data_IF_256534458375
#
_entry.id   IF_256534458375
#
_cell.length_a   1.000
_cell.length_b   1.000
_cell.length_c   1.000
_cell.angle_alpha   90.00
_cell.angle_beta   90.00
_cell.angle_gamma   90.00
#
_symmetry.space_group_name_H-M   'P 1'
#
loop_
_entity.id
_entity.type
_entity.pdbx_description
1 polymer ?
#
# COMPACT_ATOMS: atom_id res chain seq x y z
N UNK A 1 -1.56 5.81 20.21
CA UNK A 1 -2.33 6.58 20.87
C UNK A 1 -3.64 6.45 20.53
N UNK A 2 -5.28 7.30 21.54
CA UNK A 2 -6.13 7.36 20.73
C UNK A 2 -6.13 8.80 19.67
N UNK A 3 -7.02 8.76 18.78
CA UNK A 3 -6.98 9.46 17.57
C UNK A 3 -7.09 10.72 17.25
N UNK A 4 -7.19 11.29 18.73
CA UNK A 4 -6.71 12.97 18.89
C UNK A 4 -5.51 13.13 19.17
N UNK A 5 -4.66 12.13 20.03
CA UNK A 5 -3.38 12.31 20.91
C UNK A 5 -2.16 11.86 19.54
N UNK A 6 -2.44 11.80 18.38
CA UNK A 6 -1.61 11.28 17.23
C UNK A 6 -1.21 12.78 16.37
N UNK A 7 0.17 12.94 16.70
CA UNK A 7 0.63 13.94 15.61
C UNK A 7 1.79 13.43 14.85
N UNK A 8 2.13 13.66 13.94
CA UNK A 8 3.24 13.62 12.92
C UNK A 8 4.03 15.19 12.88
N UNK A 9 5.32 15.19 13.60
CA UNK A 9 5.59 16.56 13.67
C UNK A 9 5.91 16.80 12.29
N UNK A 10 6.08 16.44 11.15
CA UNK A 10 6.41 16.31 9.34
C UNK A 10 4.41 17.62 9.14
N UNK A 11 3.74 16.43 9.11
CA UNK A 11 2.43 16.81 9.27
C UNK A 11 2.06 17.97 10.06
N UNK A 12 2.27 18.17 11.19
CA UNK A 12 1.97 19.60 11.78
C UNK A 12 2.97 20.65 11.56
N UNK A 13 4.01 20.72 10.57
CA UNK A 13 4.90 21.58 9.77
C UNK A 13 5.78 21.75 10.78
N UNK A 14 6.46 21.24 12.08
CA UNK A 14 7.37 21.41 13.19
C UNK A 14 8.44 20.67 12.33
N UNK A 15 8.58 20.31 11.62
CA UNK A 15 9.86 19.39 10.88
C UNK A 15 9.74 19.16 9.90
N UNK A 16 11.10 19.22 8.90
CA UNK A 16 10.83 19.33 7.27
C UNK A 16 11.21 17.70 6.69
N UNK A 17 11.82 17.16 7.74
CA UNK A 17 12.12 15.68 7.90
C UNK A 17 11.73 14.91 8.87
N UNK A 18 11.58 13.45 8.41
CA UNK A 18 11.01 12.41 9.27
C UNK A 18 12.26 12.31 10.79
N UNK A 19 11.88 12.40 12.12
CA UNK A 19 12.20 11.99 13.09
C UNK A 19 12.64 10.92 13.48
N UNK A 20 12.13 10.01 13.24
CA UNK A 20 12.23 8.35 13.10
C UNK A 20 11.74 8.18 14.70
N UNK A 21 10.43 9.15 14.71
CA UNK A 21 9.74 8.77 16.05
C UNK A 21 9.52 6.91 17.03
N UNK A 22 9.96 6.69 18.40
CA UNK A 22 10.02 5.25 18.59
C UNK A 22 8.43 4.70 18.06
N UNK A 23 7.07 5.26 18.47
CA UNK A 23 6.26 5.36 17.62
C UNK A 23 5.93 5.97 16.78
N UNK A 24 5.51 5.30 15.32
CA UNK A 24 5.36 6.62 14.33
C UNK A 24 3.45 6.44 14.81
N UNK A 25 2.84 7.90 14.93
CA UNK A 25 1.69 8.40 14.75
C UNK A 25 1.04 8.34 13.97
N UNK A 26 1.64 8.49 12.52
CA UNK A 26 0.73 8.25 11.26
C UNK A 26 0.58 6.87 11.13
N UNK A 27 1.11 5.58 11.46
CA UNK A 27 1.15 4.81 11.20
C UNK A 27 0.41 3.86 12.71
N UNK A 28 0.47 4.35 13.98
CA UNK A 28 0.10 3.90 14.49
C UNK A 28 -1.03 4.22 15.96
N UNK A 29 -1.84 3.30 16.71
CA UNK A 29 -3.10 3.78 16.95
C UNK A 29 -4.54 3.51 16.73
N UNK A 30 -5.56 4.07 17.40
CA UNK A 30 -6.81 3.87 16.93
C UNK A 30 -7.01 4.35 15.56
N UNK A 31 -7.29 3.41 15.05
CA UNK A 31 -7.90 3.65 13.23
C UNK A 31 -5.98 3.27 12.46
N UNK A 32 -5.26 2.45 13.27
CA UNK A 32 -3.99 2.58 12.53
C UNK A 32 -3.66 3.86 11.67
N UNK A 33 -2.92 2.85 10.15
CA UNK A 33 -1.86 3.74 9.22
C UNK A 33 -3.67 4.27 8.72
N UNK A 34 -4.62 3.75 8.28
CA UNK A 34 -5.77 4.24 7.55
C UNK A 34 -6.50 5.64 8.10
N UNK A 35 -5.87 5.84 9.23
CA UNK A 35 -6.56 7.25 10.22
C UNK A 35 -5.73 8.56 8.97
N UNK A 36 -4.74 8.64 8.49
CA UNK A 36 -4.11 9.27 7.89
C UNK A 36 -3.89 9.19 6.18
N UNK A 37 -5.05 8.07 5.63
CA UNK A 37 -5.23 7.47 4.84
C UNK A 37 -6.02 8.60 3.44
N UNK A 38 -6.28 8.06 2.19
CA UNK A 38 -7.30 9.14 1.83
C UNK A 38 -8.85 8.39 1.43
N UNK A 39 -8.44 6.93 2.33
CA UNK A 39 -10.06 6.81 2.51
C UNK A 39 -10.36 6.29 1.50
N UNK A 40 -9.57 5.04 0.48
CA UNK A 40 -10.52 4.26 -0.75
C UNK A 40 -10.44 3.34 -0.41
N UNK A 41 -12.51 2.63 -0.08
CA UNK A 41 -13.09 1.59 -0.12
C UNK A 41 -13.79 1.04 -1.36
N UNK A 42 -13.02 -0.21 -1.45
CA UNK A 42 -13.10 -1.01 -2.36
C UNK A 42 -14.45 -2.22 -2.34
N UNK A 43 -15.35 -2.34 -3.25
CA UNK A 43 -16.18 -2.90 -3.22
C UNK A 43 -16.22 -4.42 -3.85
N UNK A 44 -15.19 -4.97 -3.99
CA UNK A 44 -14.84 -6.35 -4.65
C UNK A 44 -14.36 -7.32 -3.84
N UNK A 45 -14.57 -8.76 -4.19
CA UNK A 45 -13.95 -9.89 -3.70
C UNK A 45 -12.86 -10.52 -4.93
N UNK A 46 -12.02 -9.51 -5.43
CA UNK A 46 -11.21 -9.82 -6.63
C UNK A 46 -9.80 -9.54 -5.91
N UNK A 47 -9.83 -8.67 -4.22
CA UNK A 47 -8.42 -8.13 -4.67
C UNK A 47 -9.00 -7.75 -3.54
N UNK A 48 -7.99 -7.23 -2.04
CA UNK A 48 -8.03 -6.69 -0.68
C UNK A 48 -8.23 -7.64 0.38
N UNK A 49 -8.05 -9.15 0.41
CA UNK A 49 -8.49 -9.69 1.50
C UNK A 49 -8.12 -11.38 1.27
N UNK A 50 -8.80 -12.46 1.99
CA UNK A 50 -8.57 -13.49 1.77
C UNK A 50 -10.07 -13.94 2.26
N UNK A 51 -11.21 -13.22 2.80
CA UNK A 51 -12.23 -13.93 3.39
C UNK A 51 -12.91 -14.81 2.28
N UNK A 52 -12.54 -15.01 0.83
CA UNK A 52 -13.50 -15.66 0.03
C UNK A 52 -12.66 -17.01 0.17
N UNK A 53 -11.60 -17.74 1.43
CA UNK A 53 -10.83 -18.32 1.26
C UNK A 53 -11.76 -19.57 2.04
N UNK A 54 -13.04 -18.40 3.28
CA UNK A 54 -13.44 -18.89 4.38
C UNK A 54 -15.41 -19.37 4.28
N UNK A 55 -15.69 -18.56 2.85
CA UNK A 55 -17.05 -17.83 2.41
C UNK A 55 -17.02 -17.44 1.14
N UNK A 56 -18.38 -17.50 0.94
CA UNK A 56 -18.48 -17.17 -0.51
C UNK A 56 -18.47 -15.78 -1.07
N UNK A 57 -18.03 -15.28 -2.34
CA UNK A 57 -18.30 -13.98 -2.78
C UNK A 57 -19.22 -13.28 -2.27
N UNK A 58 -20.58 -14.04 -1.90
CA UNK A 58 -21.57 -13.20 -2.05
C UNK A 58 -21.86 -12.84 -0.50
N UNK A 59 -21.33 -13.52 0.01
CA UNK A 59 -21.45 -13.49 1.80
C UNK A 59 -20.20 -12.31 1.90
N UNK A 60 -19.28 -12.50 1.21
CA UNK A 60 -18.20 -11.31 1.60
C UNK A 60 -18.41 -10.21 1.46
N UNK A 61 -18.94 -10.52 -0.29
CA UNK A 61 -19.95 -8.73 -0.70
C UNK A 61 -21.11 -8.44 0.63
N UNK A 62 -21.70 -9.21 1.17
CA UNK A 62 -22.66 -8.57 1.82
C UNK A 62 -21.84 -7.98 3.41
N UNK A 63 -20.95 -8.56 3.82
CA UNK A 63 -20.23 -7.79 5.41
C UNK A 63 -19.74 -6.68 4.37
N UNK A 64 -19.01 -6.73 3.07
CA UNK A 64 -18.41 -5.04 2.68
C UNK A 64 -19.50 -3.54 2.76
N UNK A 65 -20.98 -4.55 2.41
CA UNK A 65 -21.57 -3.79 1.86
C UNK A 65 -22.38 -3.40 3.39
N UNK A 66 -22.58 -4.23 4.76
CA UNK A 66 -22.62 -3.66 5.86
C UNK A 66 -21.61 -2.63 6.20
N UNK A 67 -20.27 -3.12 6.34
CA UNK A 67 -19.31 -2.12 7.02
C UNK A 67 -19.25 -0.63 5.95
N UNK A 68 -19.83 -0.93 4.87
CA UNK A 68 -20.03 0.35 4.32
C UNK A 68 -21.05 1.25 4.85
N UNK A 69 -22.31 0.26 5.25
CA UNK A 69 -23.86 0.89 5.61
C UNK A 69 -22.79 1.80 7.43
N UNK A 70 -22.26 0.90 8.19
CA UNK A 70 -21.70 1.40 9.06
C UNK A 70 -21.17 2.64 9.15
N UNK A 71 -19.70 2.63 8.09
CA UNK A 71 -19.14 3.88 7.70
C UNK A 71 -19.76 4.92 7.29
N UNK A 72 -21.21 5.18 6.52
CA UNK A 72 -21.87 5.74 6.16
C UNK A 72 -22.73 6.48 7.45
N UNK A 73 -23.02 5.88 8.95
CA UNK A 73 -23.27 5.92 9.85
C UNK A 73 -22.85 7.06 10.68
N UNK A 74 -21.69 7.16 10.16
CA UNK A 74 -20.56 8.25 11.14
C UNK A 74 -19.94 8.82 9.66
N UNK A 75 -20.18 9.22 8.80
CA UNK A 75 -20.16 10.24 7.63
C UNK A 75 -19.39 10.16 6.49
N UNK A 76 -19.63 8.96 5.86
CA UNK A 76 -19.33 8.66 5.02
C UNK A 76 -19.94 8.75 3.81
N UNK A 77 -19.34 9.46 2.41
CA UNK A 77 -20.48 9.68 1.18
C UNK A 77 -20.58 8.21 0.58
N UNK A 78 -22.28 8.75 -0.23
CA UNK A 78 -22.99 7.76 -0.56
C UNK A 78 -21.96 7.71 -2.09
N UNK A 79 -20.89 8.77 -2.34
CA UNK A 79 -20.25 8.55 -3.82
C UNK A 79 -19.73 7.63 -3.98
N UNK A 80 -20.06 6.77 -5.08
CA UNK A 80 -19.09 5.75 -5.52
C UNK A 80 -18.75 6.34 -7.23
N UNK A 81 -17.14 5.45 -7.21
CA UNK A 81 -17.02 5.07 -8.57
C UNK A 81 -17.22 3.81 -9.03
N UNK A 82 -17.37 3.58 -10.12
CA UNK A 82 -17.74 2.01 -10.72
C UNK A 82 -16.62 2.01 -12.13
N UNK A 83 -15.94 0.71 -12.56
CA UNK A 83 -15.53 0.28 -14.26
C UNK A 83 -16.85 -0.47 -14.39
N UNK A 84 -18.14 -0.71 -13.69
CA UNK A 84 -18.97 -0.88 -14.86
C UNK A 84 -19.90 0.29 -15.16
N UNK A 85 -18.85 0.75 -16.70
CA UNK A 85 -19.61 1.50 -17.33
C UNK A 85 -19.42 1.69 -18.90
N UNK A 86 -19.85 2.58 -20.11
CA UNK A 86 -19.46 1.89 -21.15
C UNK A 86 -18.02 2.29 -21.20
N UNK A 87 -18.26 3.32 -21.14
CA UNK A 87 -16.52 3.99 -21.38
C UNK A 87 -15.16 2.87 -20.71
N UNK A 88 -15.41 2.31 -19.45
CA UNK A 88 -14.39 1.49 -18.65
C UNK A 88 -14.84 0.28 -19.50
N UNK A 89 -15.80 -0.29 -19.93
CA UNK A 89 -15.62 -1.30 -20.51
C UNK A 89 -15.18 -1.27 -22.22
N UNK A 90 -15.05 0.01 -22.30
CA UNK A 90 -14.19 0.11 -23.74
C UNK A 90 -12.63 -0.34 -23.54
N UNK A 91 -12.34 0.23 -22.55
CA UNK A 91 -10.67 0.96 -21.91
C UNK A 91 -10.90 -0.60 -21.77
N UNK A 92 -11.18 -1.86 -21.36
CA UNK A 92 -10.74 -2.90 -20.45
C UNK A 92 -11.00 -4.15 -21.93
N UNK A 93 -11.73 -3.28 -23.42
CA UNK A 93 -11.36 -4.52 -24.15
C UNK A 93 -10.04 -3.74 -25.12
N UNK A 94 -10.24 -3.00 -24.86
CA UNK A 94 -8.47 -2.09 -25.60
C UNK A 94 -7.41 -2.27 -25.14
N UNK A 95 -7.45 -2.59 -23.65
CA UNK A 95 -6.37 -3.19 -22.55
C UNK A 95 -5.88 -4.85 -22.73
N UNK A 96 -7.11 -5.26 -23.07
CA UNK A 96 -6.98 -6.90 -23.42
C UNK A 96 -6.46 -7.21 -24.28
N UNK A 97 -6.69 -6.46 -25.88
CA UNK A 97 -5.53 -6.33 -27.11
C UNK A 97 -4.34 -6.67 -26.67
N UNK A 98 -3.95 -6.36 -25.37
CA UNK A 98 -2.49 -6.23 -25.12
C UNK A 98 -1.91 -7.01 -23.63
N UNK A 99 -2.83 -8.19 -23.51
CA UNK A 99 -2.82 -8.96 -22.24
C UNK A 99 -3.07 -8.16 -20.97
N UNK A 100 -3.27 -7.07 -21.32
CA UNK A 100 -3.72 -6.13 -19.69
C UNK A 100 -5.22 -6.30 -19.51
N UNK A 101 -5.16 -6.92 -18.12
CA UNK A 101 -6.53 -7.37 -17.60
C UNK A 101 -7.06 -6.07 -16.19
N UNK A 102 -7.93 -5.29 -16.82
CA UNK A 102 -8.52 -4.40 -16.06
C UNK A 102 -9.16 -5.15 -14.64
N UNK A 103 -9.09 -5.02 -13.51
CA UNK A 103 -9.79 -5.77 -12.58
C UNK A 103 -11.58 -4.70 -12.28
N UNK A 104 -12.72 -5.43 -12.36
CA UNK A 104 -13.72 -4.60 -11.76
C UNK A 104 -13.82 -4.32 -10.23
N UNK A 105 -13.95 -2.91 -10.20
CA UNK A 105 -14.19 -2.75 -8.74
C UNK A 105 -15.33 -1.30 -8.93
N UNK A 106 -15.82 -1.15 -7.30
CA UNK A 106 -16.92 -0.34 -7.13
C UNK A 106 -16.13 0.29 -6.66
N UNK A 107 -15.13 1.52 -6.39
CA UNK A 107 -14.52 2.51 -5.34
C UNK A 107 -15.23 3.71 -5.09
N UNK A 108 -15.36 3.74 -3.50
CA UNK A 108 -15.30 4.77 -2.63
C UNK A 108 -14.54 5.50 -2.53
N UNK A 109 -13.76 6.86 -2.19
CA UNK A 109 -13.02 8.06 -2.32
C UNK A 109 -13.80 8.46 -1.11
N UNK A 110 -12.97 8.86 -0.27
CA UNK A 110 -13.42 9.90 1.48
C UNK A 110 -12.52 10.90 1.79
N UNK A 111 -11.44 10.90 0.97
CA UNK A 111 -10.42 12.07 1.13
C UNK A 111 -9.89 12.16 2.35
N UNK A 112 -8.51 12.38 2.96
CA UNK A 112 -8.24 12.30 4.13
C UNK A 112 -8.36 12.58 5.44
N UNK A 113 -9.20 14.11 4.99
CA UNK A 113 -9.80 14.74 6.13
C UNK A 113 -11.29 14.29 6.50
N UNK A 114 -12.11 13.78 5.32
CA UNK A 114 -13.48 12.91 5.98
C UNK A 114 -13.11 11.62 6.60
N UNK A 115 -12.36 10.73 5.87
CA UNK A 115 -11.56 9.34 6.63
C UNK A 115 -11.18 9.71 8.52
N UNK A 116 -10.34 10.70 8.64
CA UNK A 116 -9.67 11.23 10.21
C UNK A 116 -11.52 11.43 10.75
N UNK A 117 -12.07 11.97 10.28
CA UNK A 117 -13.69 12.55 10.89
C UNK A 117 -14.06 11.30 10.93
N UNK A 118 -14.37 10.35 10.37
CA UNK A 118 -15.66 9.38 10.18
C UNK A 118 -15.21 8.21 11.25
N UNK A 119 -13.66 8.24 11.31
CA UNK A 119 -12.76 7.51 12.42
C UNK A 119 -12.99 8.00 13.66
N UNK A 120 -12.98 9.63 14.02
CA UNK A 120 -13.11 10.30 15.08
C UNK A 120 -14.97 10.17 16.02
N UNK A 121 -15.88 10.37 14.93
CA UNK A 121 -17.26 9.89 15.25
C UNK A 121 -17.10 8.31 15.41
N UNK A 122 -16.62 7.21 15.05
CA UNK A 122 -16.52 6.03 15.55
C UNK A 122 -15.69 5.81 16.84
N UNK A 123 -14.84 6.66 17.13
CA UNK A 123 -13.82 6.58 18.37
C UNK A 123 -14.70 7.27 19.49
N UNK A 124 -15.78 8.14 19.48
CA UNK A 124 -16.22 8.89 20.29
C UNK A 124 -17.65 8.14 20.69
N UNK A 125 -18.08 7.30 20.05
CA UNK A 125 -19.51 6.73 20.12
C UNK A 125 -19.13 5.32 20.82
N UNK A 126 -17.95 4.55 20.37
CA UNK A 126 -17.37 3.47 20.80
C UNK A 126 -16.91 3.66 22.33
N UNK A 127 -16.01 4.86 22.70
CA UNK A 127 -16.22 5.02 24.07
C UNK A 127 -16.42 4.99 25.11
N UNK A 128 -17.89 5.04 24.76
CA UNK A 128 -19.32 4.78 25.58
C UNK A 128 -19.27 3.30 26.30
N UNK A 129 -19.10 2.20 25.46
CA UNK A 129 -18.98 1.39 25.45
C UNK A 129 -18.17 0.13 25.53
N UNK A 130 -16.78 0.99 25.10
CA UNK A 130 -15.91 -0.01 25.19
C UNK A 130 -14.09 0.81 25.70
N UNK A 131 -13.64 -0.44 26.46
CA UNK A 131 -12.59 -0.32 27.51
C UNK A 131 -11.50 0.31 26.30
N UNK A 132 -10.80 1.55 26.58
CA UNK A 132 -9.42 1.50 25.55
C UNK A 132 -8.58 1.75 26.52
N UNK A 133 -7.35 1.09 26.29
CA UNK A 133 -6.40 0.80 26.70
C UNK A 133 -4.88 1.22 25.74
N UNK A 134 -4.55 2.77 25.70
CA UNK A 134 -3.79 3.37 25.07
C UNK A 134 -2.38 3.18 25.74
N UNK A 135 -1.49 2.89 24.88
CA UNK A 135 0.52 2.61 25.40
C UNK A 135 0.69 1.76 26.40
N UNK A 136 -0.52 0.63 25.99
CA UNK A 136 -0.39 -0.95 26.55
C UNK A 136 0.60 -1.99 25.63
N UNK A 137 1.19 -2.39 25.71
CA UNK A 137 1.62 -3.26 24.65
C UNK A 137 1.72 -4.58 25.38
N UNK A 138 1.10 -5.66 24.68
CA UNK A 138 0.83 -6.99 24.51
C UNK A 138 2.21 -7.85 24.04
N UNK A 139 2.71 -8.13 24.87
CA UNK A 139 3.99 -9.16 25.15
C UNK A 139 3.60 -10.85 24.76
N UNK A 140 2.64 -11.24 25.48
CA UNK A 140 2.67 -12.34 25.18
C UNK A 140 1.23 -12.73 24.95
N UNK A 141 0.63 -14.29 24.64
CA UNK A 141 -0.57 -14.74 24.37
C UNK A 141 -0.20 -16.26 24.75
N UNK A 142 -1.05 -16.79 25.87
CA UNK A 142 -1.43 -18.03 26.18
C UNK A 142 -2.74 -18.18 26.27
N UNK A 143 -2.80 -19.54 26.23
CA UNK A 143 -4.14 -20.42 26.73
C UNK A 143 -4.17 -20.39 28.08
N UNK A 144 -5.33 -20.22 28.49
CA UNK A 144 -5.65 -20.19 29.84
C UNK A 144 -7.55 -21.18 30.04
N UNK A 145 -7.38 -22.29 30.30
CA UNK A 145 -8.64 -23.29 29.91
C UNK A 145 -9.07 -22.75 28.51
N UNK A 146 -10.34 -22.21 28.50
CA UNK A 146 -11.34 -22.03 27.74
C UNK A 146 -11.28 -20.72 26.57
N UNK A 147 -9.94 -20.22 27.36
CA UNK A 147 -9.92 -18.51 27.16
C UNK A 147 -8.45 -18.12 26.72
N UNK A 148 -8.16 -17.03 27.04
CA UNK A 148 -6.54 -16.39 26.84
C UNK A 148 -6.48 -15.63 27.69
N UNK A 149 -4.94 -15.49 28.53
CA UNK A 149 -4.15 -14.42 28.98
C UNK A 149 -3.12 -13.53 28.33
N UNK A 150 -3.39 -12.76 28.37
CA UNK A 150 -2.52 -11.50 27.71
C UNK A 150 -1.37 -11.04 28.98
N UNK A 151 -0.25 -11.26 28.30
CA UNK A 151 1.09 -10.52 29.53
C UNK A 151 1.54 -9.16 28.64
N UNK A 152 1.09 -8.39 29.56
CA UNK A 152 1.39 -6.57 29.26
C UNK A 152 2.71 -6.73 29.81
N UNK A 153 3.67 -5.34 28.89
CA UNK A 153 5.22 -5.28 29.27
C UNK A 153 5.07 -4.82 30.78
N UNK A 154 4.02 -3.97 31.54
CA UNK A 154 3.73 -3.73 32.74
C UNK A 154 3.85 -4.96 33.84
N UNK A 155 3.79 -5.97 33.12
CA UNK A 155 3.60 -7.21 34.36
C UNK A 155 2.32 -7.25 34.86
N UNK A 156 1.47 -6.57 34.40
CA UNK A 156 -0.08 -6.91 34.60
C UNK A 156 -0.60 -8.01 33.47
N UNK A 157 -1.68 -9.32 33.54
CA UNK A 157 -2.29 -9.80 32.94
C UNK A 157 -3.18 -9.67 32.81
N UNK A 158 -4.05 -9.91 31.81
CA UNK A 158 -5.69 -9.40 31.03
C UNK A 158 -6.17 -10.85 30.57
N UNK A 159 -6.81 -11.74 31.41
CA UNK A 159 -7.91 -12.51 30.66
C UNK A 159 -8.91 -12.07 29.91
N UNK A 160 -9.50 -12.74 29.04
CA UNK A 160 -10.18 -12.61 27.94
C UNK A 160 -10.98 -14.34 27.34
N UNK A 161 -12.26 -14.39 27.54
CA UNK A 161 -12.98 -15.74 27.05
C UNK A 161 -12.29 -15.53 25.07
N UNK A 162 -12.45 -14.86 24.32
CA UNK A 162 -12.19 -14.30 22.89
C UNK A 162 -11.34 -12.99 22.72
N UNK A 163 -10.51 -13.89 21.89
CA UNK A 163 -9.32 -12.91 21.68
C UNK A 163 -9.52 -12.39 20.31
N UNK A 164 -9.10 -11.37 19.74
CA UNK A 164 -9.11 -10.61 18.07
C UNK A 164 -7.81 -10.16 17.93
N UNK A 165 -6.56 -10.74 17.32
CA UNK A 165 -5.31 -10.07 17.13
C UNK A 165 -4.98 -9.33 15.95
N UNK A 166 -5.05 -8.19 15.84
CA UNK A 166 -4.92 -7.08 14.86
C UNK A 166 -3.96 -6.30 15.16
N UNK A 167 -2.69 -6.86 14.78
CA UNK A 167 -1.23 -6.09 15.33
C UNK A 167 -1.29 -4.93 14.35
N UNK A 168 -0.89 -5.08 13.35
CA UNK A 168 -0.80 -4.52 11.77
C UNK A 168 0.72 -4.94 11.49
N UNK A 169 1.44 -4.02 10.46
CA UNK A 169 2.37 -4.37 9.96
C UNK A 169 3.75 -4.45 10.98
N UNK A 170 3.72 -3.71 11.56
CA UNK A 170 4.46 -3.48 12.85
C UNK A 170 4.44 -5.05 13.85
N UNK A 171 3.69 -5.08 14.08
CA UNK A 171 3.25 -6.63 15.18
C UNK A 171 3.61 -8.08 14.12
N UNK A 172 3.46 -7.39 13.29
CA UNK A 172 3.60 -9.06 12.14
C UNK A 172 4.60 -10.17 12.63
N UNK A 173 5.86 -9.92 12.99
CA UNK A 173 6.63 -10.99 13.68
C UNK A 173 6.43 -11.31 14.82
N UNK A 174 6.04 -10.68 15.43
CA UNK A 174 5.98 -10.97 17.42
C UNK A 174 4.28 -11.53 16.76
N UNK A 175 3.48 -11.14 16.24
CA UNK A 175 2.45 -12.52 16.09
C UNK A 175 2.83 -13.55 15.22
N UNK A 176 3.49 -13.47 14.54
CA UNK A 176 3.92 -14.70 14.00
C UNK A 176 4.70 -15.90 15.06
N UNK A 177 5.70 -15.33 16.24
CA UNK A 177 6.16 -15.65 17.33
C UNK A 177 4.92 -16.15 18.12
N UNK A 178 4.56 -15.40 18.62
CA UNK A 178 3.14 -15.97 19.44
C UNK A 178 1.98 -17.09 18.55
N UNK A 179 1.60 -17.00 17.83
CA UNK A 179 1.21 -18.59 16.71
C UNK A 179 2.30 -19.53 16.59
N UNK A 180 3.32 -19.89 16.67
CA UNK A 180 4.07 -20.73 16.74
C UNK A 180 4.12 -21.15 18.32
N UNK A 181 3.66 -20.17 19.26
CA UNK A 181 4.20 -20.56 20.79
C UNK A 181 2.60 -21.76 21.11
N UNK A 182 1.63 -20.83 20.17
CA UNK A 182 0.45 -21.47 20.53
C UNK A 182 0.09 -22.77 19.95
N UNK A 183 0.89 -23.14 18.86
CA UNK A 183 0.43 -24.85 17.84
C UNK A 183 0.19 -24.01 16.85
N UNK A 184 0.06 -22.97 16.09
CA UNK A 184 -1.26 -22.36 15.09
C UNK A 184 -0.24 -21.94 13.80
N UNK A 185 -0.44 -23.01 13.11
CA UNK A 185 0.16 -23.39 11.65
C UNK A 185 0.22 -21.96 10.99
N UNK A 186 1.42 -21.03 10.34
CA UNK A 186 1.56 -20.66 9.97
C UNK A 186 1.53 -20.83 8.27
N UNK A 187 0.77 -19.91 7.22
CA UNK A 187 0.98 -20.18 5.96
C UNK A 187 1.60 -19.24 5.16
N UNK A 188 3.05 -19.65 4.61
CA UNK A 188 3.15 -18.53 3.63
C UNK A 188 2.42 -17.59 2.89
N UNK A 189 2.78 -16.66 3.06
CA UNK A 189 1.91 -15.28 2.17
C UNK A 189 3.30 -14.89 1.37
N UNK A 190 1.85 -14.40 0.15
CA UNK A 190 3.21 -13.05 -0.55
C UNK A 190 3.83 -12.30 -0.12
N UNK A 191 4.55 -11.60 -1.01
CA UNK A 191 5.09 -10.04 -0.93
C UNK A 191 4.98 -9.64 -2.18
N UNK A 192 4.97 -8.79 -2.31
CA UNK A 192 4.78 -7.91 -3.84
C UNK A 192 6.18 -6.81 -3.20
N UNK A 193 6.85 -6.93 -4.35
CA UNK A 193 8.06 -6.11 -4.78
C UNK A 193 7.72 -5.28 -5.71
N UNK A 194 8.47 -3.99 -5.97
CA UNK A 194 8.13 -3.40 -7.23
C UNK A 194 8.78 -1.88 -6.82
N UNK A 195 8.30 -1.13 -7.92
CA UNK A 195 8.55 0.15 -7.66
C UNK A 195 7.42 1.11 -7.96
N UNK A 196 7.72 2.68 -7.72
CA UNK A 196 6.40 3.58 -7.65
C UNK A 196 6.88 4.18 -9.30
N UNK A 197 5.91 4.16 -10.29
CA UNK A 197 5.88 5.13 -11.12
C UNK A 197 5.45 6.67 -11.02
N UNK A 198 6.35 7.65 -11.16
CA UNK A 198 5.79 9.10 -11.89
C UNK A 198 5.72 9.10 -13.04
N UNK A 199 4.85 9.80 -14.07
CA UNK A 199 4.90 10.43 -15.29
C UNK A 199 3.56 11.42 -15.47
N UNK A 200 4.02 12.19 -16.72
CA UNK A 200 3.08 13.85 -16.56
C UNK A 200 1.52 12.99 -16.57
N UNK A 201 0.42 13.80 -15.80
CA UNK A 201 -0.63 13.32 -15.54
C UNK A 201 -1.58 13.15 -16.99
N UNK A 202 -1.22 13.88 -17.68
CA UNK A 202 -1.64 13.62 -19.48
C UNK A 202 -1.32 12.68 -20.22
N UNK A 203 -0.63 11.56 -19.40
CA UNK A 203 -0.42 10.08 -20.40
C UNK A 203 -1.36 9.13 -19.73
N UNK A 204 -1.91 9.59 -18.32
CA UNK A 204 -2.95 8.68 -18.19
C UNK A 204 -4.17 9.42 -17.73
N UNK A 205 -4.62 10.50 -18.15
CA UNK A 205 -5.64 11.28 -17.68
C UNK A 205 -6.82 10.29 -18.52
N UNK A 206 -6.39 10.08 -19.75
CA UNK A 206 -7.61 9.51 -20.12
C UNK A 206 -8.45 8.25 -19.47
N UNK A 207 -7.28 7.28 -18.93
CA UNK A 207 -8.14 6.27 -17.85
C UNK A 207 -8.52 6.95 -17.01
N UNK A 208 -7.68 7.55 -16.14
CA UNK A 208 -7.78 8.24 -14.88
C UNK A 208 -9.32 8.79 -15.17
N UNK A 209 -9.68 9.34 -15.65
CA UNK A 209 -11.12 10.00 -16.09
C UNK A 209 -12.20 9.05 -15.91
N UNK A 210 -11.51 7.69 -16.29
CA UNK A 210 -12.44 6.63 -16.81
C UNK A 210 -12.85 5.73 -15.50
N UNK A 211 -11.52 5.38 -15.08
CA UNK A 211 -11.52 4.38 -14.03
C UNK A 211 -10.57 5.46 -13.10
N UNK A 212 -10.95 5.42 -11.96
CA UNK A 212 -10.05 6.34 -10.64
C UNK A 212 -9.26 5.68 -10.43
N UNK A 213 -9.28 4.33 -10.05
CA UNK A 213 -8.01 3.96 -9.56
C UNK A 213 -8.24 2.31 -10.62
N UNK A 214 -7.13 2.64 -11.28
CA UNK A 214 -7.03 1.52 -12.94
C UNK A 214 -6.48 0.12 -11.94
N UNK A 215 -6.95 -0.77 -11.99
CA UNK A 215 -5.75 -1.75 -11.50
C UNK A 215 -5.82 -2.76 -13.15
N UNK A 216 -4.75 -2.52 -13.37
CA UNK A 216 -4.15 -3.37 -14.70
C UNK A 216 -3.06 -4.70 -14.12
N UNK A 217 -4.06 -5.79 -14.45
CA UNK A 217 -2.93 -6.81 -14.02
C UNK A 217 -2.49 -7.25 -15.64
N UNK A 218 -1.07 -7.88 -15.40
CA UNK A 218 -0.76 -8.07 -16.69
C UNK A 218 0.52 -9.46 -15.91
N UNK A 219 0.48 -10.38 -17.06
CA UNK A 219 1.71 -11.90 -16.71
C UNK A 219 2.20 -11.79 -17.64
N UNK A 220 3.75 -11.91 -17.38
CA UNK A 220 5.15 -11.31 -17.88
C UNK A 220 4.95 -12.62 -19.04
N UNK A 221 5.60 -12.03 -20.39
CA UNK A 221 5.75 -13.64 -20.97
C UNK A 221 7.07 -14.36 -21.20
N UNK A 222 7.96 -13.40 -20.45
CA UNK A 222 9.56 -14.05 -20.35
C UNK A 222 9.62 -14.81 -18.40
N UNK A 223 8.35 -14.64 -17.50
CA UNK A 223 8.63 -15.52 -16.50
C UNK A 223 7.30 -16.34 -16.07
N UNK A 224 6.10 -15.38 -17.07
CA UNK A 224 4.56 -15.96 -16.33
C UNK A 224 4.31 -14.96 -14.97
N UNK A 225 5.34 -14.10 -14.28
CA UNK A 225 4.79 -13.77 -13.13
C UNK A 225 3.53 -12.85 -13.19
N UNK A 226 2.92 -12.31 -12.02
CA UNK A 226 1.67 -11.56 -12.33
C UNK A 226 2.19 -10.41 -11.89
N UNK A 227 1.97 -9.43 -12.31
CA UNK A 227 2.14 -7.80 -11.91
C UNK A 227 1.09 -7.16 -12.51
N UNK A 228 0.95 -6.02 -11.64
CA UNK A 228 -0.48 -5.32 -11.48
C UNK A 228 0.20 -3.75 -11.14
N UNK A 229 -0.86 -3.10 -11.40
CA UNK A 229 -1.09 -1.16 -11.28
C UNK A 229 -1.50 -1.35 -9.73
N UNK A 230 -0.94 -0.46 -9.04
CA UNK A 230 -1.63 -0.28 -7.77
C UNK A 230 -1.50 1.25 -7.20
N UNK A 231 -2.58 1.02 -6.44
CA UNK A 231 -2.66 2.98 -5.64
C UNK A 231 -2.63 3.77 -6.63
N UNK A 232 -3.05 3.89 -8.09
CA UNK A 232 -3.30 5.23 -8.78
C UNK A 232 -3.34 6.44 -8.40
N UNK A 233 -2.82 7.40 -7.99
CA UNK A 233 -3.14 9.05 -7.69
C UNK A 233 -3.01 9.65 -9.14
N UNK A 234 -3.95 10.07 -9.72
CA UNK A 234 -3.78 10.98 -10.82
C UNK A 234 -3.45 12.63 -10.07
N UNK A 235 -2.63 13.04 -10.89
CA UNK A 235 -2.54 14.78 -10.17
C UNK A 235 -1.92 14.43 -8.44
N UNK A 236 -1.54 13.45 -8.15
CA UNK A 236 -0.40 13.04 -7.16
C UNK A 236 1.21 13.35 -6.77
N UNK A 237 1.03 13.05 -5.61
CA UNK A 237 2.73 12.97 -4.60
C UNK A 237 2.94 11.56 -4.71
N UNK A 238 4.43 11.34 -5.15
CA UNK A 238 5.41 10.41 -4.18
C UNK A 238 5.43 10.93 -3.15
N UNK A 239 5.88 9.98 -2.23
CA UNK A 239 6.27 9.87 -0.93
C UNK A 239 6.93 8.46 -0.13
N UNK A 240 7.66 9.14 0.88
CA UNK A 240 8.56 8.25 1.57
C UNK A 240 7.34 7.87 3.00
N UNK A 241 7.37 6.46 3.05
CA UNK A 241 7.02 5.72 4.12
C UNK A 241 8.14 5.13 5.08
N UNK A 242 8.03 5.39 6.09
CA UNK A 242 9.44 5.18 7.05
C UNK A 242 8.42 3.83 8.22
N UNK A 243 8.95 3.09 8.15
CA UNK A 243 8.50 1.38 9.04
C UNK A 243 9.66 0.93 9.97
N UNK A 244 9.98 0.75 11.10
CA UNK A 244 10.79 0.91 11.60
C UNK A 244 12.26 0.95 11.07
N UNK A 245 12.54 2.18 11.16
CA UNK A 245 13.61 2.85 10.50
C UNK A 245 14.06 2.29 9.03
N UNK A 246 13.48 1.83 8.22
CA UNK A 246 13.31 1.24 6.59
C UNK A 246 12.28 2.32 5.98
N UNK A 247 13.07 3.08 4.81
CA UNK A 247 12.32 3.53 3.93
C UNK A 247 11.59 2.98 2.64
N UNK A 248 10.40 3.27 2.58
CA UNK A 248 9.68 2.67 1.08
C UNK A 248 8.84 3.48 0.25
N UNK A 249 8.95 3.36 -0.79
CA UNK A 249 8.13 4.77 -1.69
C UNK A 249 6.52 4.36 -1.41
N UNK A 250 5.34 5.42 -1.38
CA UNK A 250 4.25 5.35 -1.87
C UNK A 250 3.79 6.45 -2.67
N UNK A 251 2.16 6.89 -2.70
CA UNK A 251 1.67 7.82 -3.23
C UNK A 251 0.69 8.19 -2.56
N UNK A 252 -0.13 9.31 -3.20
CA UNK A 252 -0.80 9.87 -2.22
C UNK A 252 -1.39 10.96 -3.47
N UNK A 253 -2.74 11.06 -3.43
CA UNK A 253 -3.49 12.42 -4.13
C UNK A 253 -4.45 13.59 -3.31
N UNK A 254 -4.52 14.54 -3.56
CA UNK A 254 -5.49 15.31 -2.57
C UNK A 254 -6.49 15.59 -3.06
N UNK A 255 -7.80 15.81 -2.27
CA UNK A 255 -9.10 15.98 -3.08
C UNK A 255 -9.14 17.52 -3.94
N UNK A 256 -8.06 18.77 -2.78
CA UNK A 256 -7.91 19.71 -3.12
C UNK A 256 -7.56 20.17 -4.50
N UNK A 257 -8.20 20.70 -5.50
CA UNK A 257 -7.46 21.26 -6.90
C UNK A 257 -5.98 22.21 -6.33
N UNK A 258 -5.94 22.97 -5.79
CA UNK A 258 -4.73 23.60 -6.02
C UNK A 258 -3.38 23.10 -4.99
N UNK A 259 -3.56 21.57 -4.19
CA UNK A 259 -2.42 21.10 -4.00
C UNK A 259 -1.90 19.57 -5.04
N UNK A 260 -2.74 19.80 -6.03
CA UNK A 260 -2.30 18.88 -7.23
C UNK A 260 -1.16 19.21 -7.67
N UNK A 261 0.05 18.02 -8.18
CA UNK A 261 1.09 17.79 -9.00
C UNK A 261 0.44 17.93 -10.42
N UNK A 262 1.65 18.07 -11.29
CA UNK A 262 1.57 17.83 -12.36
C UNK A 262 1.24 16.46 -13.27
N UNK A 263 1.45 15.94 -12.10
CA UNK A 263 2.12 13.91 -12.33
C UNK A 263 0.68 13.49 -11.63
N UNK A 264 1.16 12.23 -12.94
CA UNK A 264 0.44 10.80 -11.86
C UNK A 264 1.15 9.54 -11.47
N UNK A 265 1.29 9.21 -10.40
CA UNK A 265 2.26 8.08 -10.26
C UNK A 265 1.35 6.68 -9.78
N UNK A 266 1.74 5.84 -9.23
CA UNK A 266 0.90 4.39 -9.39
C UNK A 266 2.49 3.45 -8.95
N UNK A 267 1.62 2.35 -8.41
CA UNK A 267 3.03 1.70 -8.28
C UNK A 267 2.65 0.12 -9.39
N UNK A 268 4.22 -0.20 -9.70
CA UNK A 268 4.26 -1.35 -10.24
C UNK A 268 4.55 -2.14 -9.53
N UNK A 269 3.72 -3.52 -9.01
CA UNK A 269 4.41 -4.76 -8.26
C UNK A 269 3.88 -6.23 -8.94
N UNK A 270 5.38 -6.59 -8.24
CA UNK A 270 5.53 -8.06 -8.70
C UNK A 270 5.35 -9.07 -7.88
N UNK A 271 4.05 -9.78 -7.60
CA UNK A 271 4.02 -10.43 -6.65
C UNK A 271 4.56 -12.08 -7.07
N UNK A 272 5.40 -12.17 -5.82
CA UNK A 272 6.14 -13.20 -5.16
C UNK A 272 6.12 -13.78 -4.01
N UNK A 273 5.71 -15.34 -4.87
CA UNK A 273 5.38 -16.68 -3.60
C UNK A 273 6.32 -17.28 -3.46
N UNK A 274 6.51 -17.95 -2.47
CA UNK A 274 7.66 -18.53 -2.11
C UNK A 274 7.21 -19.99 -1.80
N UNK A 275 7.73 -21.09 -2.11
CA UNK A 275 7.76 -22.43 -1.38
C UNK A 275 8.63 -23.11 -0.43
N UNK A 276 8.37 -23.44 0.34
CA UNK A 276 9.40 -24.80 1.49
C UNK A 276 10.60 -25.09 0.75
N UNK A 277 11.74 -24.81 1.37
CA UNK A 277 12.19 -24.18 2.84
C UNK A 277 11.92 -22.27 2.86
N UNK A 278 11.60 -21.94 2.02
CA UNK A 278 11.36 -20.36 2.73
C UNK A 278 9.90 -19.90 2.99
N UNK A 279 9.78 -18.98 4.31
CA UNK A 279 8.96 -19.06 5.02
C UNK A 279 8.63 -17.56 5.79
N UNK A 280 9.55 -16.64 4.81
CA UNK A 280 9.45 -15.68 5.68
C UNK A 280 9.60 -14.52 4.28
N UNK A 281 8.39 -13.85 3.82
CA UNK A 281 8.46 -13.48 2.78
C UNK A 281 8.76 -12.15 3.45
N UNK A 282 7.66 -11.44 4.49
CA UNK A 282 7.85 -10.10 5.03
C UNK A 282 9.61 -9.89 5.24
N UNK A 283 10.70 -10.61 5.49
CA UNK A 283 11.71 -10.57 5.86
C UNK A 283 12.48 -10.05 5.07
N UNK A 284 12.23 -11.04 3.20
CA UNK A 284 12.38 -11.11 2.12
C UNK A 284 12.00 -9.35 1.71
N UNK A 285 11.07 -8.85 1.63
CA UNK A 285 10.69 -7.86 1.10
C UNK A 285 11.62 -6.52 1.96
N UNK A 286 11.56 -6.43 3.49
CA UNK A 286 12.31 -5.74 4.49
C UNK A 286 13.95 -5.90 3.86
N UNK A 287 14.27 -7.10 3.45
CA UNK A 287 15.11 -6.61 3.13
C UNK A 287 16.12 -6.16 1.54
N UNK A 288 15.24 -5.98 0.86
CA UNK A 288 15.10 -5.45 -0.45
C UNK A 288 15.41 -4.31 -0.36
N UNK A 289 13.80 -3.55 0.72
CA UNK A 289 13.85 -2.28 0.51
C UNK A 289 14.97 -1.73 1.50
N UNK A 290 15.70 -2.64 2.24
CA UNK A 290 16.93 -2.29 3.07
C UNK A 290 17.91 -2.07 2.07
N UNK A 291 18.28 -2.40 1.09
CA UNK A 291 19.44 -2.34 0.18
C UNK A 291 19.22 -0.88 -0.45
N UNK A 292 17.94 -0.71 -0.86
CA UNK A 292 17.73 0.20 -1.94
C UNK A 292 17.78 1.67 -0.49
N UNK A 293 17.68 1.46 0.54
CA UNK A 293 18.06 2.82 1.73
C UNK A 293 19.35 2.56 1.92
N UNK A 294 20.31 1.39 1.90
CA UNK A 294 21.90 1.81 1.89
C UNK A 294 22.05 2.02 0.89
N UNK A 295 21.51 2.16 -0.41
CA UNK A 295 22.04 3.05 -1.55
C UNK A 295 21.81 4.79 -1.74
N UNK A 296 20.82 4.95 -1.10
CA UNK A 296 19.85 6.18 -0.75
C UNK A 296 20.38 7.02 0.27
N UNK A 297 20.28 5.86 1.15
CA UNK A 297 20.20 6.71 2.59
C UNK A 297 18.43 6.79 2.75
N UNK A 298 17.59 6.91 1.97
CA UNK A 298 16.05 6.71 1.67
C UNK A 298 15.26 6.32 0.56
N UNK A 299 14.91 6.91 -0.52
CA UNK A 299 14.27 6.28 -1.84
C UNK A 299 15.39 6.57 -3.05
N UNK A 300 15.54 5.60 -3.83
CA UNK A 300 15.90 5.87 -4.80
C UNK A 300 15.44 6.60 -6.39
N UNK A 301 15.53 6.92 -6.85
CA UNK A 301 15.21 7.06 -8.33
C UNK A 301 15.89 7.30 -9.69
N UNK A 302 14.77 6.47 -10.28
CA UNK A 302 15.97 6.47 -11.36
C UNK A 302 14.89 6.83 -12.66
N UNK A 303 15.14 7.16 -14.11
CA UNK A 303 14.68 7.29 -15.09
C UNK A 303 14.38 6.12 -15.48
N UNK A 304 13.66 5.73 -16.45
CA UNK A 304 12.99 4.99 -17.26
C UNK A 304 14.25 4.18 -18.09
N UNK A 305 14.36 4.94 -19.23
CA UNK A 305 15.33 4.96 -20.31
C UNK A 305 16.63 4.88 -20.18
N UNK A 306 17.15 5.06 -18.49
CA UNK A 306 18.37 5.07 -17.99
C UNK A 306 18.37 3.69 -17.52
N UNK A 307 17.42 2.96 -16.69
CA UNK A 307 17.20 1.85 -16.15
C UNK A 307 17.22 1.15 -17.40
N UNK A 308 17.12 1.24 -18.65
CA UNK A 308 16.97 -0.15 -19.64
C UNK A 308 17.89 0.07 -20.27
N UNK A 309 18.77 0.84 -20.55
CA UNK A 309 20.39 1.07 -21.09
C UNK A 309 21.40 0.99 -20.21
N UNK A 310 21.01 0.25 -18.21
CA UNK A 310 22.04 -0.74 -17.75
C UNK A 310 22.59 0.65 -17.02
N UNK A 311 22.24 2.30 -16.97
CA UNK A 311 23.40 3.01 -16.88
C UNK A 311 22.31 3.74 -15.10
N UNK A 312 22.78 4.37 -14.56
CA UNK A 312 22.41 4.99 -13.04
C UNK A 312 22.13 6.14 -14.13
N UNK A 313 21.33 6.63 -12.79
CA UNK A 313 20.60 8.05 -13.40
C UNK A 313 21.50 8.93 -12.27
N UNK A 314 22.01 10.18 -12.91
CA UNK A 314 22.56 11.39 -11.57
C UNK A 314 21.72 12.58 -11.91
N UNK A 315 22.02 13.62 -10.82
CA UNK A 315 21.48 14.73 -10.54
C UNK A 315 21.78 15.26 -11.77
N UNK A 316 22.60 15.41 -12.69
CA UNK A 316 22.24 16.42 -14.51
C UNK A 316 21.53 15.73 -15.21
N UNK A 317 21.25 14.48 -14.90
CA UNK A 317 20.30 13.69 -15.91
C UNK A 317 18.79 13.64 -14.98
N UNK A 318 18.55 13.70 -13.90
CA UNK A 318 17.35 13.97 -13.47
C UNK A 318 17.33 15.62 -13.56
N UNK A 319 17.64 16.51 -13.49
CA UNK A 319 17.61 17.73 -13.75
C UNK A 319 17.45 18.28 -15.02
N UNK A 320 17.62 17.39 -16.04
CA UNK A 320 17.16 17.30 -17.66
C UNK A 320 15.65 16.59 -18.09
N UNK A 321 15.26 15.77 -17.09
CA UNK A 321 14.03 15.21 -17.19
C UNK A 321 12.97 16.07 -17.16
N UNK A 322 11.77 15.73 -18.39
CA UNK A 322 10.94 16.51 -18.70
C UNK A 322 9.56 16.22 -17.17
N UNK A 323 9.90 14.92 -16.72
CA UNK A 323 9.39 14.37 -15.84
C UNK A 323 10.02 14.79 -14.58
N UNK A 324 9.34 16.19 -13.85
CA UNK A 324 10.05 16.48 -12.18
C UNK A 324 9.35 15.65 -11.10
N UNK A 325 10.58 15.58 -10.67
CA UNK A 325 10.25 14.28 -8.77
C UNK A 325 9.49 15.44 -8.02
N UNK A 326 8.32 14.46 -7.63
CA UNK A 326 7.35 14.97 -6.71
C UNK A 326 8.04 14.82 -5.49
N UNK A 327 8.98 13.66 -5.38
CA UNK A 327 9.44 13.64 -4.09
C UNK A 327 10.57 13.96 -4.16
N UNK A 328 10.80 15.28 -3.68
CA UNK A 328 12.54 15.95 -3.97
C UNK A 328 13.62 15.64 -2.98
N UNK A 329 12.76 14.38 -2.02
CA UNK A 329 14.14 14.20 -1.24
C UNK A 329 14.91 12.48 -2.11
N UNK A 330 14.17 12.10 -2.53
CA UNK A 330 14.79 10.97 -3.85
C UNK A 330 15.88 10.74 -4.09
N UNK A 331 16.74 10.25 -3.82
CA UNK A 331 18.63 9.83 -4.36
C UNK A 331 18.75 9.55 -5.72
N UNK A 332 18.69 10.38 -7.36
CA UNK A 332 19.20 9.55 -8.50
C UNK A 332 20.26 8.32 -8.08
N UNK A 333 19.58 6.96 -8.46
CA UNK A 333 20.58 6.12 -8.51
C UNK A 333 20.57 4.58 -9.64
N UNK A 334 20.67 3.62 -9.44
CA UNK A 334 20.25 2.50 -10.12
C UNK A 334 19.48 1.59 -9.51
N UNK A 335 18.51 1.33 -9.33
CA UNK A 335 17.25 0.26 -9.43
C UNK A 335 17.84 -0.91 -9.04
N UNK A 336 18.38 -0.99 -10.33
CA UNK A 336 19.38 -3.15 -10.71
C UNK A 336 20.16 -3.00 -9.44
N UNK A 337 20.56 -2.69 -9.15
CA UNK A 337 21.60 -2.79 -7.72
C UNK A 337 21.09 -3.05 -6.20
N UNK A 338 19.60 -2.70 -6.12
CA UNK A 338 18.42 -2.77 -4.84
C UNK A 338 17.37 -4.27 -5.35
N UNK A 339 16.93 -4.03 -6.44
CA UNK A 339 15.89 -5.14 -6.93
C UNK A 339 16.31 -6.00 -8.05
N UNK A 340 16.36 -7.15 -7.49
CA UNK A 340 16.23 -8.73 -8.00
C UNK A 340 15.88 -8.13 -9.86
N UNK A 341 17.27 -9.07 -10.62
CA UNK A 341 16.78 -8.99 -12.06
C UNK A 341 15.79 -9.37 -12.48
N UNK A 342 14.76 -10.21 -12.29
CA UNK A 342 13.31 -10.80 -12.66
C UNK A 342 12.39 -10.08 -12.31
N UNK A 343 12.39 -9.25 -11.05
CA UNK A 343 11.29 -8.06 -10.76
C UNK A 343 11.48 -7.18 -12.02
N UNK A 344 12.55 -6.48 -12.09
CA UNK A 344 12.91 -5.29 -13.00
C UNK A 344 12.49 -5.87 -14.24
N UNK A 345 12.59 -7.23 -15.12
CA UNK A 345 12.62 -7.45 -16.44
C UNK A 345 10.87 -7.21 -16.35
N UNK A 346 10.40 -7.44 -15.13
CA UNK A 346 8.63 -8.16 -15.10
C UNK A 346 8.02 -6.78 -15.18
N UNK A 347 8.86 -5.46 -14.55
CA UNK A 347 8.43 -4.34 -14.46
C UNK A 347 8.66 -3.34 -16.06
N UNK A 348 9.58 -3.55 -16.29
CA UNK A 348 10.09 -3.10 -17.70
C UNK A 348 9.12 -3.39 -19.35
N UNK A 349 8.35 -5.05 -18.96
CA UNK A 349 8.05 -5.74 -19.69
C UNK A 349 6.42 -5.31 -19.21
N UNK A 350 5.91 -5.18 -18.29
CA UNK A 350 4.57 -4.36 -18.14
C UNK A 350 4.55 -2.83 -18.44
N UNK A 351 5.82 -1.89 -18.15
CA UNK A 351 5.87 -0.85 -18.80
C UNK A 351 5.57 -0.77 -20.21
N UNK A 352 6.09 -1.41 -20.92
CA UNK A 352 6.16 -1.93 -22.90
C UNK A 352 4.55 -2.41 -23.02
N UNK A 353 4.04 -2.76 -21.81
CA UNK A 353 2.64 -3.11 -21.70
C UNK A 353 1.60 -2.13 -21.66
N UNK A 354 1.73 -1.18 -20.71
CA UNK A 354 1.25 -0.24 -20.38
C UNK A 354 1.02 1.00 -21.62
N UNK A 355 2.33 1.35 -21.99
CA UNK A 355 2.77 2.16 -23.32
C UNK A 355 1.92 1.57 -24.29
N UNK A 356 1.07 1.01 -24.73
CA UNK A 356 0.03 0.14 -25.76
C UNK A 356 -1.28 1.37 -25.66
N UNK A 357 -1.64 1.45 -24.28
CA UNK A 357 -3.04 1.64 -24.22
C UNK A 357 -2.67 3.38 -23.15
N UNK A 358 -1.57 3.52 -22.98
CA UNK A 358 -1.10 4.88 -22.18
C UNK A 358 -0.03 5.25 -22.95
N UNK A 359 0.30 5.92 -24.01
CA UNK A 359 1.39 5.88 -25.04
C UNK A 359 2.05 7.11 -24.11
N UNK A 360 3.37 7.15 -24.01
CA UNK A 360 4.02 7.88 -23.11
C UNK A 360 4.73 7.23 -21.84
N UNK A 361 3.99 6.29 -21.60
CA UNK A 361 4.20 5.38 -20.45
C UNK A 361 5.72 4.68 -20.12
N UNK A 362 6.39 4.66 -21.23
CA UNK A 362 7.63 4.08 -21.49
C UNK A 362 8.87 5.34 -22.22
N UNK A 363 8.29 6.08 -21.65
CA UNK A 363 8.73 7.60 -22.04
C UNK A 363 10.50 7.48 -21.14
N UNK A 364 11.31 7.87 -21.86
CA UNK A 364 12.74 7.80 -21.55
C UNK A 364 13.01 8.58 -20.03
N UNK A 365 12.19 9.68 -19.85
CA UNK A 365 12.22 10.40 -18.33
C UNK A 365 11.41 9.98 -17.77
N UNK A 366 10.18 8.52 -17.91
CA UNK A 366 9.24 8.48 -16.85
C UNK A 366 10.25 7.76 -15.29
N UNK A 367 9.79 8.46 -14.72
CA UNK A 367 10.80 8.35 -12.84
C UNK A 367 10.13 7.20 -12.32
N UNK A 368 10.91 6.29 -11.63
CA UNK A 368 10.67 4.86 -11.33
C UNK A 368 11.60 4.90 -9.71
N UNK A 369 10.58 4.65 -8.75
CA UNK A 369 10.93 4.83 -7.41
C UNK A 369 11.26 3.80 -6.74
N UNK A 370 11.93 3.26 -6.12
CA UNK A 370 12.49 2.05 -5.05
C UNK A 370 12.81 2.03 -4.06
N UNK A 371 12.79 1.50 -3.16
CA UNK A 371 11.79 0.26 -3.16
C UNK A 371 10.42 0.26 -2.70
N UNK A 372 9.13 0.09 -3.72
CA UNK A 372 7.85 0.01 -3.07
C UNK A 372 7.57 -1.70 -3.14
N UNK A 373 7.22 -1.70 -1.39
CA UNK A 373 6.89 -3.38 -0.73
C UNK A 373 5.67 -3.32 -0.15
N UNK A 374 5.01 -4.27 -0.74
CA UNK A 374 3.24 -4.56 -0.42
C UNK A 374 3.64 -5.91 0.98
N UNK A 375 3.67 -5.26 1.49
CA UNK A 375 3.82 -6.63 2.63
C UNK A 375 1.96 -7.33 3.34
N UNK A 376 1.51 -8.28 3.52
CA UNK A 376 0.51 -9.18 3.59
C UNK A 376 0.58 -9.54 5.06
N UNK A 377 -0.90 -9.65 5.48
CA UNK A 377 -1.02 -9.78 6.49
C UNK A 377 -0.38 -11.08 6.93
N UNK A 378 -0.24 -11.86 8.27
CA UNK A 378 0.27 -13.34 8.58
C UNK A 378 -0.93 -14.20 7.92
N UNK A 379 -1.06 -15.52 7.45
CA UNK A 379 -2.32 -16.11 6.86
C UNK A 379 -2.07 -17.64 7.78
N UNK A 380 -3.39 -17.94 8.10
CA UNK A 380 -3.43 -18.69 9.36
C UNK A 380 -4.17 -20.17 8.41
#
# INVERSE_FOLDING_TARGET
>A
GDIYSRHCPIVAGKVKECIHCSVCDTMCGFGGAGAFSDGKYNFTTQFGGWLTDFMDDDEVMSLINYVDTVNMKYGATDKTFSTDTPKARALEREALKYDLHLLQAKVKHLGTENNLRILQNMYEDLCKVIEYRFRTEVCGIDRDGEGYSLSLRQGENIKCRYLIVAPGRSGAEWFSEQCRKLGVKLINNQVDIGVRVELPATVFEHITDVVYESKLIYRTKQYGDKVRTFCMNPYGHVVAENVEGINTVNGHSYSDPALRSENTNFALLVSNRFTEPFDQPYRYGKHIASLSNMLSGGVLVQRFGDLVKGVRTNEHRLAQSYTRPTLTAAVPGDLSLALPKRQLDDIIEMIYALDKIAPGTANYDTLLYGAEVKFYSSRL
#
